data_IF_713797050695
#
_entry.id   IF_713797050695
#
_cell.length_a   1.000
_cell.length_b   1.000
_cell.length_c   1.000
_cell.angle_alpha   90.00
_cell.angle_beta   90.00
_cell.angle_gamma   90.00
#
_symmetry.space_group_name_H-M   'P 1'
#
loop_
_entity.id
_entity.type
_entity.pdbx_description
1 polymer ?
#
# COMPACT_ATOMS: atom_id res chain seq x y z
N UNK A 1 6.54 -43.21 18.42
CA UNK A 1 7.45 -43.88 18.31
C UNK A 1 7.46 -44.67 16.88
N UNK A 2 6.68 -44.98 15.73
CA UNK A 2 7.26 -45.56 14.57
C UNK A 2 7.99 -44.63 13.49
N UNK A 3 8.31 -43.18 14.35
CA UNK A 3 9.18 -42.39 13.30
C UNK A 3 10.59 -42.58 13.39
N UNK A 4 11.16 -42.26 14.68
CA UNK A 4 12.64 -42.34 14.72
C UNK A 4 13.06 -43.68 14.49
N UNK A 5 12.11 -44.71 14.61
CA UNK A 5 13.24 -46.30 14.32
C UNK A 5 13.13 -45.93 12.68
N UNK A 6 12.34 -45.09 11.89
CA UNK A 6 12.33 -44.86 10.61
C UNK A 6 13.41 -43.84 10.19
N UNK A 7 13.69 -43.05 11.04
CA UNK A 7 14.62 -41.80 10.66
C UNK A 7 16.50 -42.62 10.77
N UNK A 8 16.47 -43.23 11.77
CA UNK A 8 17.63 -43.51 12.31
C UNK A 8 17.99 -45.32 12.67
N UNK A 9 17.19 -46.22 11.72
CA UNK A 9 17.47 -47.54 11.25
C UNK A 9 18.78 -47.51 10.62
N UNK A 10 20.18 -48.31 11.62
CA UNK A 10 21.13 -48.49 11.27
C UNK A 10 21.39 -49.34 9.93
N UNK A 11 21.88 -48.32 9.00
CA UNK A 11 22.27 -49.23 7.65
C UNK A 11 22.99 -50.99 7.86
N UNK A 12 21.89 -51.77 8.12
CA UNK A 12 21.99 -53.00 7.93
C UNK A 12 22.41 -53.17 6.20
N UNK A 13 23.67 -53.78 5.90
CA UNK A 13 24.63 -53.93 4.47
C UNK A 13 23.19 -54.25 3.47
N UNK A 14 22.99 -53.55 2.96
CA UNK A 14 22.57 -54.04 1.17
C UNK A 14 22.65 -52.68 0.41
N UNK A 15 23.61 -53.18 -0.83
CA UNK A 15 24.22 -52.44 -1.66
C UNK A 15 23.10 -51.79 -2.75
N UNK A 16 22.98 -50.49 -2.70
CA UNK A 16 22.40 -49.89 -4.11
C UNK A 16 22.57 -48.35 -3.22
N UNK A 17 22.51 -47.36 -3.90
CA UNK A 17 22.77 -45.77 -3.64
C UNK A 17 20.84 -45.82 -3.98
N UNK A 18 19.52 -46.09 -3.20
CA UNK A 18 18.99 -45.21 -3.15
C UNK A 18 18.54 -43.96 -2.40
N UNK A 19 19.00 -42.93 -3.17
CA UNK A 19 19.00 -41.69 -1.78
C UNK A 19 16.97 -41.91 -1.90
N UNK A 20 16.75 -42.25 -0.24
CA UNK A 20 15.33 -42.36 0.08
C UNK A 20 15.13 -40.68 0.11
N UNK A 21 14.24 -40.04 -0.83
CA UNK A 21 13.39 -38.62 -0.92
C UNK A 21 12.20 -39.31 0.37
N UNK A 22 12.56 -38.44 0.51
CA UNK A 22 11.41 -38.39 1.95
C UNK A 22 10.46 -37.08 1.87
N UNK A 23 9.18 -37.28 1.64
CA UNK A 23 7.89 -36.33 1.55
C UNK A 23 7.85 -36.16 3.05
N UNK A 24 7.68 -35.21 3.05
CA UNK A 24 6.98 -35.17 4.45
C UNK A 24 6.31 -33.53 4.74
N UNK A 25 5.44 -33.26 5.61
CA UNK A 25 4.08 -32.44 5.62
C UNK A 25 4.72 -31.20 6.56
N UNK A 26 4.21 -29.66 6.55
CA UNK A 26 4.72 -29.10 7.40
C UNK A 26 4.77 -29.51 9.02
N UNK A 27 3.94 -29.89 9.05
CA UNK A 27 3.58 -30.24 10.55
C UNK A 27 4.62 -31.17 11.34
N UNK A 28 4.48 -32.36 10.59
CA UNK A 28 5.39 -33.40 10.89
C UNK A 28 7.31 -32.42 10.83
N UNK A 29 7.47 -32.06 9.95
CA UNK A 29 8.54 -31.44 9.36
C UNK A 29 9.26 -30.50 11.31
N UNK A 30 8.14 -29.74 11.72
CA UNK A 30 7.83 -28.68 12.66
C UNK A 30 7.78 -29.84 14.05
N UNK A 31 7.31 -30.86 13.87
CA UNK A 31 7.58 -31.80 15.14
C UNK A 31 8.84 -32.10 15.31
N UNK A 32 9.56 -32.85 14.54
CA UNK A 32 10.54 -33.77 14.09
C UNK A 32 11.86 -32.43 14.65
N UNK A 33 11.72 -31.38 13.74
CA UNK A 33 12.83 -30.20 14.37
C UNK A 33 12.80 -30.03 15.72
N UNK A 34 11.61 -30.19 16.51
CA UNK A 34 11.08 -29.39 17.62
C UNK A 34 11.90 -31.01 18.35
N UNK A 35 11.33 -32.35 18.20
CA UNK A 35 11.78 -33.31 18.89
C UNK A 35 14.12 -33.41 19.08
N UNK A 36 14.29 -32.69 17.67
CA UNK A 36 15.74 -32.61 17.48
C UNK A 36 16.62 -31.71 18.97
N UNK A 37 15.62 -30.39 17.98
CA UNK A 37 16.06 -29.65 19.42
C UNK A 37 15.99 -30.37 20.58
N UNK A 38 14.91 -30.78 21.10
CA UNK A 38 14.88 -31.33 22.51
C UNK A 38 15.91 -32.48 22.58
N UNK A 39 16.24 -33.37 21.61
CA UNK A 39 17.13 -33.99 22.33
C UNK A 39 19.01 -33.60 21.78
N UNK A 40 19.24 -32.40 21.26
CA UNK A 40 20.37 -31.94 21.37
C UNK A 40 20.41 -30.56 22.60
N UNK A 41 19.49 -30.44 23.13
CA UNK A 41 19.28 -29.85 24.86
C UNK A 41 20.06 -31.09 25.98
N UNK A 42 19.66 -31.93 25.51
CA UNK A 42 19.22 -32.61 26.71
C UNK A 42 20.74 -33.89 26.56
N UNK A 43 20.77 -34.14 25.48
CA UNK A 43 22.34 -34.69 25.46
C UNK A 43 23.61 -34.21 24.73
N UNK A 44 24.56 -34.64 25.43
CA UNK A 44 25.93 -34.71 25.26
C UNK A 44 27.01 -35.98 24.70
N UNK A 45 27.60 -36.00 23.52
CA UNK A 45 27.99 -37.54 23.34
C UNK A 45 29.65 -36.98 24.02
N UNK A 46 29.58 -35.82 24.51
CA UNK A 46 31.00 -35.50 24.96
C UNK A 46 30.99 -35.84 27.02
N UNK A 47 31.58 -36.45 27.40
CA UNK A 47 31.96 -36.81 28.92
C UNK A 47 32.25 -35.53 29.88
N UNK A 48 31.26 -34.32 30.12
CA UNK A 48 31.41 -33.55 30.49
C UNK A 48 31.63 -33.50 32.03
N UNK A 49 30.91 -34.77 32.84
CA UNK A 49 31.09 -34.60 34.19
C UNK A 49 32.50 -35.57 34.19
N UNK A 50 33.24 -36.15 33.94
CA UNK A 50 34.95 -36.40 34.34
C UNK A 50 35.45 -35.16 34.06
N UNK A 51 35.15 -34.51 33.29
CA UNK A 51 35.84 -32.92 32.70
C UNK A 51 35.64 -32.37 34.08
N UNK A 52 34.42 -31.94 34.99
CA UNK A 52 33.97 -30.61 35.80
C UNK A 52 34.79 -31.89 37.31
N UNK A 53 34.53 -33.22 37.07
CA UNK A 53 35.25 -33.96 38.49
C UNK A 53 36.98 -33.96 38.38
N UNK A 54 37.39 -33.37 37.12
CA UNK A 54 38.85 -33.22 37.31
C UNK A 54 39.40 -32.01 37.46
N UNK A 55 38.47 -30.72 36.91
CA UNK A 55 38.84 -29.46 37.43
C UNK A 55 38.51 -29.49 38.82
N UNK A 56 37.41 -29.83 39.29
CA UNK A 56 37.51 -29.94 40.50
C UNK A 56 38.74 -30.67 41.48
N UNK A 57 38.74 -31.98 41.10
CA UNK A 57 40.13 -32.03 41.57
C UNK A 57 41.38 -31.49 42.13
N UNK A 58 41.67 -30.67 40.45
CA UNK A 58 42.57 -30.04 40.32
C UNK A 58 42.96 -28.79 41.41
N UNK A 59 41.52 -28.33 41.25
CA UNK A 59 41.54 -26.57 42.42
C UNK A 59 41.45 -27.54 43.65
N UNK A 60 41.33 -28.19 44.33
CA UNK A 60 41.51 -29.29 45.50
C UNK A 60 43.25 -29.22 45.81
N UNK A 61 43.37 -29.84 44.81
CA UNK A 61 45.02 -29.58 45.22
C UNK A 61 45.47 -28.74 44.93
N UNK A 62 45.38 -27.41 44.34
CA UNK A 62 45.54 -26.03 44.11
C UNK A 62 45.47 -25.21 45.15
N UNK A 63 44.25 -25.66 45.79
CA UNK A 63 44.43 -24.74 47.27
C UNK A 63 45.04 -25.83 48.51
N UNK A 64 45.42 -26.75 48.27
CA UNK A 64 46.32 -27.18 49.51
C UNK A 64 47.51 -27.11 49.42
N UNK A 65 48.12 -27.05 47.98
CA UNK A 65 49.67 -26.49 47.51
C UNK A 65 49.17 -24.76 47.80
N UNK A 66 48.65 -24.54 47.66
CA UNK A 66 48.40 -22.50 47.66
C UNK A 66 48.75 -22.24 49.71
N UNK A 67 48.51 -23.49 50.27
CA UNK A 67 48.23 -23.51 51.76
C UNK A 67 49.70 -23.80 52.22
N UNK A 68 50.42 -24.70 51.36
CA UNK A 68 51.69 -24.91 51.78
C UNK A 68 52.90 -23.84 51.63
N UNK A 69 52.17 -23.52 49.84
CA UNK A 69 53.32 -22.41 49.68
C UNK A 69 53.22 -20.88 50.68
N UNK A 70 51.91 -21.15 51.54
CA UNK A 70 51.68 -19.77 52.82
C UNK A 70 52.79 -20.48 53.82
N UNK A 71 53.54 -21.26 54.10
CA UNK A 71 53.82 -21.33 55.24
C UNK A 71 55.82 -21.67 54.92
N UNK A 72 56.00 -21.32 53.69
CA UNK A 72 57.34 -21.63 53.68
C UNK A 72 57.82 -20.34 53.52
N UNK A 73 59.36 -20.65 54.59
CA UNK A 73 59.64 -19.33 54.95
C UNK A 73 61.30 -19.03 54.19
N UNK A 74 61.47 -17.61 53.90
CA UNK A 74 62.68 -17.64 53.16
C UNK A 74 63.61 -17.10 53.48
N UNK A 75 64.87 -17.97 53.29
CA UNK A 75 65.90 -18.01 54.53
C UNK A 75 67.09 -16.84 53.39
N UNK A 76 67.84 -15.96 54.00
CA UNK A 76 68.44 -14.93 53.10
C UNK A 76 69.10 -13.89 52.99
N UNK A 77 68.92 -12.76 52.39
CA UNK A 77 68.89 -11.45 51.82
C UNK A 77 67.49 -10.66 52.30
N UNK A 78 67.88 -9.94 53.52
CA UNK A 78 66.48 -9.57 53.87
C UNK A 78 65.81 -8.50 52.42
N UNK A 79 66.75 -7.89 51.80
CA UNK A 79 65.93 -6.89 50.45
C UNK A 79 65.25 -7.83 49.24
N UNK A 80 66.21 -9.02 49.06
CA UNK A 80 65.76 -10.12 48.04
C UNK A 80 63.62 -10.81 48.08
N UNK A 81 64.56 -11.11 49.89
CA UNK A 81 63.25 -11.49 50.40
C UNK A 81 61.95 -10.74 50.43
N UNK A 82 62.21 -9.53 51.03
CA UNK A 82 61.13 -8.95 50.57
C UNK A 82 60.22 -9.06 49.34
N UNK A 83 60.64 -8.73 47.96
CA UNK A 83 60.72 -9.10 46.59
C UNK A 83 59.59 -10.24 46.40
N UNK A 84 60.72 -11.07 47.09
CA UNK A 84 59.72 -12.74 46.55
C UNK A 84 58.65 -12.75 47.63
N UNK A 85 58.41 -12.33 48.78
CA UNK A 85 57.13 -12.79 49.98
C UNK A 85 56.25 -11.97 49.35
N UNK A 86 56.28 -10.62 48.76
CA UNK A 86 55.52 -9.85 48.00
C UNK A 86 54.42 -10.68 46.94
N UNK A 87 55.39 -11.31 46.00
CA UNK A 87 54.93 -11.97 44.87
C UNK A 87 54.58 -12.94 45.07
N UNK A 88 55.03 -14.13 45.51
CA UNK A 88 54.19 -15.01 46.81
C UNK A 88 53.15 -15.14 46.89
N UNK A 89 52.90 -13.65 47.77
CA UNK A 89 51.46 -13.56 48.37
C UNK A 89 50.62 -13.21 47.29
N UNK A 90 51.19 -12.35 46.46
CA UNK A 90 50.33 -11.87 45.05
C UNK A 90 49.45 -13.47 44.00
N UNK A 91 50.35 -14.58 44.14
CA UNK A 91 50.01 -15.53 43.65
C UNK A 91 49.17 -16.39 44.47
N UNK A 92 49.78 -16.60 46.02
CA UNK A 92 48.67 -16.85 46.63
C UNK A 92 46.73 -16.37 46.67
N UNK A 93 47.07 -14.54 46.34
CA UNK A 93 45.82 -13.92 46.55
C UNK A 93 45.27 -14.29 45.19
N UNK A 94 45.98 -14.42 44.06
CA UNK A 94 45.14 -14.82 42.14
C UNK A 94 44.62 -15.91 42.68
N UNK A 95 45.14 -17.03 43.13
CA UNK A 95 44.69 -18.86 43.16
C UNK A 95 43.81 -18.53 44.34
N UNK A 96 43.35 -17.92 45.06
CA UNK A 96 42.32 -17.96 46.16
C UNK A 96 41.32 -17.68 45.30
N UNK A 97 41.37 -16.13 44.83
CA UNK A 97 40.26 -15.54 44.38
C UNK A 97 39.87 -16.53 42.57
N UNK A 98 40.54 -17.20 41.97
CA UNK A 98 40.16 -18.24 41.33
C UNK A 98 39.06 -19.18 41.24
N UNK A 99 39.74 -19.73 43.17
CA UNK A 99 39.19 -20.98 43.59
C UNK A 99 37.77 -20.59 44.78
N UNK A 100 37.55 -18.87 44.53
CA UNK A 100 36.23 -18.68 45.09
C UNK A 100 35.59 -18.24 44.09
N UNK A 101 35.91 -17.54 43.17
CA UNK A 101 35.00 -17.31 41.68
C UNK A 101 34.62 -18.27 41.07
N UNK A 102 35.13 -20.09 41.06
CA UNK A 102 34.87 -20.94 40.15
C UNK A 102 33.59 -21.27 40.81
N UNK A 103 32.52 -21.60 40.01
CA UNK A 103 31.25 -21.83 40.40
C UNK A 103 30.83 -23.63 39.34
N UNK A 104 31.17 -24.48 40.07
CA UNK A 104 30.30 -25.63 39.28
C UNK A 104 28.86 -25.52 38.76
N UNK A 105 29.02 -26.03 37.84
CA UNK A 105 27.02 -26.35 36.97
C UNK A 105 26.69 -27.17 37.99
N UNK A 106 25.37 -27.17 38.26
CA UNK A 106 24.24 -27.92 39.21
C UNK A 106 23.89 -29.36 37.89
N UNK A 107 23.87 -29.16 36.95
CA UNK A 107 23.35 -30.01 35.44
C UNK A 107 24.18 -30.18 34.39
N UNK A 108 24.25 -30.86 33.44
CA UNK A 108 25.13 -31.10 32.43
C UNK A 108 23.74 -30.41 31.51
N UNK A 109 23.32 -29.12 31.33
CA UNK A 109 22.71 -28.70 30.76
C UNK A 109 23.40 -27.57 29.52
N UNK A 110 23.52 -27.56 28.33
CA UNK A 110 23.83 -26.83 27.96
C UNK A 110 24.99 -25.07 27.63
N UNK A 111 23.37 -24.33 28.36
CA UNK A 111 23.52 -23.12 28.76
C UNK A 111 24.52 -23.27 30.58
N UNK A 112 24.12 -24.02 31.74
CA UNK A 112 25.06 -24.26 32.83
C UNK A 112 26.56 -24.20 32.40
N UNK A 113 26.86 -25.35 31.07
CA UNK A 113 28.29 -25.85 31.04
C UNK A 113 28.94 -24.67 30.00
N UNK A 114 27.91 -24.30 28.97
CA UNK A 114 28.67 -22.58 28.59
C UNK A 114 28.72 -21.53 29.72
N UNK A 115 27.91 -21.34 30.06
CA UNK A 115 28.64 -20.35 31.22
C UNK A 115 29.51 -20.92 32.43
N UNK A 116 29.55 -21.98 32.82
CA UNK A 116 30.33 -22.17 33.29
C UNK A 116 32.24 -22.17 33.25
N UNK A 117 32.02 -22.81 31.90
CA UNK A 117 33.37 -23.33 30.55
C UNK A 117 33.52 -21.08 30.48
N UNK A 118 32.68 -20.40 29.88
CA UNK A 118 32.66 -19.32 29.85
C UNK A 118 33.63 -18.45 31.04
N UNK A 119 32.78 -18.40 32.20
CA UNK A 119 33.49 -17.62 33.25
C UNK A 119 34.63 -18.03 34.06
N UNK A 120 34.80 -19.57 34.25
CA UNK A 120 35.85 -20.30 34.67
C UNK A 120 36.95 -19.72 34.07
N UNK A 121 36.89 -20.01 32.61
CA UNK A 121 37.86 -19.53 31.64
C UNK A 121 38.08 -18.38 31.57
N UNK A 122 37.27 -17.18 31.56
CA UNK A 122 37.98 -15.47 32.11
C UNK A 122 38.49 -15.45 33.47
N UNK A 123 37.99 -16.21 34.37
CA UNK A 123 38.86 -16.26 35.84
C UNK A 123 40.17 -16.67 35.97
N UNK A 124 40.31 -17.75 34.81
CA UNK A 124 41.68 -18.47 34.72
C UNK A 124 42.80 -17.80 34.48
N UNK A 125 42.42 -17.11 33.07
CA UNK A 125 42.57 -16.16 32.07
C UNK A 125 44.05 -15.38 33.00
N UNK A 126 42.86 -14.41 33.75
CA UNK A 126 43.02 -13.25 34.70
C UNK A 126 44.11 -13.51 36.06
N UNK A 127 44.08 -15.17 36.26
CA UNK A 127 44.38 -15.78 37.33
C UNK A 127 46.23 -15.99 36.75
N UNK A 128 46.24 -16.49 35.43
CA UNK A 128 47.25 -17.17 34.91
C UNK A 128 47.97 -15.72 34.36
N UNK A 129 47.86 -14.58 33.58
CA UNK A 129 48.58 -13.64 33.76
C UNK A 129 48.87 -13.00 35.36
N UNK A 130 48.84 -12.79 36.16
CA UNK A 130 48.80 -12.25 37.48
C UNK A 130 49.47 -12.87 37.77
N UNK A 131 49.41 -14.43 37.90
CA UNK A 131 50.66 -15.65 38.89
C UNK A 131 52.05 -15.51 37.98
N UNK A 132 51.83 -15.50 36.29
CA UNK A 132 53.25 -16.03 35.38
C UNK A 132 54.09 -14.62 36.32
N UNK A 133 52.95 -13.15 35.91
CA UNK A 133 54.46 -12.27 36.17
C UNK A 133 54.27 -12.12 37.41
N UNK A 134 54.27 -12.55 38.67
CA UNK A 134 54.54 -12.48 40.04
C UNK A 134 55.45 -13.91 40.00
N UNK A 135 55.50 -14.82 39.09
CA UNK A 135 56.27 -15.91 39.31
C UNK A 135 57.94 -16.29 38.63
N UNK A 136 57.78 -14.80 37.90
CA UNK A 136 59.12 -14.34 37.31
C UNK A 136 60.41 -14.09 38.43
N UNK A 137 59.61 -13.72 39.72
CA UNK A 137 60.31 -13.28 40.75
C UNK A 137 60.36 -14.43 41.62
N UNK A 138 59.65 -15.51 41.74
CA UNK A 138 59.77 -16.22 42.58
C UNK A 138 60.38 -17.89 42.46
N UNK A 139 60.44 -18.31 41.14
CA UNK A 139 60.78 -19.29 40.40
C UNK A 139 62.23 -19.60 40.53
N UNK A 140 63.18 -18.86 40.82
CA UNK A 140 64.20 -19.36 41.40
C UNK A 140 64.53 -19.88 42.81
N UNK A 141 63.47 -19.34 43.89
CA UNK A 141 64.10 -19.72 45.48
C UNK A 141 62.24 -20.73 44.85
N UNK A 142 61.31 -20.18 45.08
CA UNK A 142 60.08 -21.38 45.46
C UNK A 142 59.54 -22.13 44.45
N UNK A 143 60.35 -23.37 44.65
CA UNK A 143 59.95 -24.56 43.59
C UNK A 143 58.56 -24.92 43.37
N UNK A 144 57.94 -24.92 44.81
CA UNK A 144 56.24 -25.12 45.23
C UNK A 144 55.52 -23.54 44.11
N UNK A 145 55.99 -22.42 43.59
CA UNK A 145 56.03 -22.01 42.89
C UNK A 145 54.83 -22.22 41.36
N UNK A 146 56.03 -22.82 40.47
CA UNK A 146 56.33 -23.80 39.78
C UNK A 146 55.28 -24.90 39.74
N UNK A 147 55.03 -25.57 40.54
CA UNK A 147 54.19 -26.42 40.52
C UNK A 147 52.55 -25.87 40.28
N UNK A 148 52.12 -24.49 41.07
CA UNK A 148 51.11 -23.75 41.20
C UNK A 148 50.52 -23.47 39.71
N UNK A 149 51.58 -22.93 39.22
CA UNK A 149 51.35 -22.66 37.49
C UNK A 149 50.90 -23.46 36.73
N UNK A 150 51.83 -25.21 36.62
CA UNK A 150 51.17 -26.23 36.04
C UNK A 150 50.10 -26.43 36.67
N UNK A 151 49.32 -26.69 37.81
CA UNK A 151 48.33 -26.96 38.12
C UNK A 151 47.43 -25.75 37.68
N UNK A 152 47.47 -24.77 37.43
CA UNK A 152 46.29 -23.61 36.95
C UNK A 152 46.49 -23.74 35.28
N UNK A 153 47.29 -24.25 34.71
CA UNK A 153 47.78 -24.81 32.94
C UNK A 153 46.80 -25.40 33.22
N UNK A 154 47.21 -27.09 33.65
CA UNK A 154 45.87 -28.05 33.60
C UNK A 154 44.44 -28.05 33.89
N UNK A 155 43.70 -26.64 34.58
CA UNK A 155 43.11 -26.70 34.86
C UNK A 155 42.27 -26.03 33.09
N UNK A 156 43.50 -24.81 32.94
CA UNK A 156 43.03 -24.64 31.10
C UNK A 156 42.70 -25.42 30.55
N UNK A 157 43.88 -26.20 30.19
CA UNK A 157 43.51 -27.55 29.02
C UNK A 157 42.26 -27.58 29.68
N UNK A 158 42.24 -28.71 30.66
CA UNK A 158 40.45 -29.33 30.84
C UNK A 158 39.32 -28.38 30.45
N UNK A 159 39.50 -27.03 30.63
CA UNK A 159 38.43 -25.95 30.20
C UNK A 159 38.25 -25.56 28.03
N UNK A 160 39.47 -26.06 27.52
CA UNK A 160 39.86 -25.86 26.69
C UNK A 160 39.13 -27.38 25.90
N UNK A 161 39.48 -28.35 26.65
CA UNK A 161 38.72 -29.47 25.68
C UNK A 161 37.06 -29.33 25.87
N UNK A 162 36.48 -28.47 26.68
CA UNK A 162 35.40 -28.49 26.71
C UNK A 162 34.78 -27.21 25.43
N UNK A 163 35.50 -26.94 25.00
CA UNK A 163 35.07 -25.51 24.11
C UNK A 163 34.74 -25.68 22.86
N UNK A 164 35.86 -27.03 21.95
CA UNK A 164 35.01 -27.34 20.76
C UNK A 164 33.51 -28.23 20.66
N UNK A 165 33.42 -28.92 21.46
CA UNK A 165 31.88 -29.75 22.20
C UNK A 165 30.72 -28.66 22.11
N UNK A 166 31.38 -27.94 22.91
CA UNK A 166 30.21 -26.39 23.00
C UNK A 166 30.32 -25.49 21.72
N UNK A 167 30.80 -25.39 21.07
CA UNK A 167 30.84 -24.64 19.89
C UNK A 167 29.93 -25.31 18.69
N UNK A 168 30.10 -26.81 18.92
CA UNK A 168 29.83 -27.83 17.72
C UNK A 168 28.80 -27.33 18.01
N UNK A 169 27.64 -27.76 19.34
CA UNK A 169 26.28 -27.67 20.05
C UNK A 169 25.61 -26.63 19.56
N UNK A 170 26.24 -25.77 19.85
CA UNK A 170 25.61 -24.22 19.43
C UNK A 170 25.04 -23.85 18.16
N UNK A 171 26.19 -24.40 17.43
CA UNK A 171 26.02 -24.14 16.31
C UNK A 171 24.96 -25.57 15.52
N UNK A 172 24.79 -26.70 16.03
CA UNK A 172 23.81 -27.27 15.73
C UNK A 172 22.93 -27.20 15.95
N UNK A 173 22.40 -26.48 17.32
CA UNK A 173 21.00 -26.11 18.00
C UNK A 173 20.27 -24.30 17.18
N UNK A 174 21.46 -23.77 16.64
CA UNK A 174 20.70 -22.38 15.73
C UNK A 174 20.48 -22.72 14.26
N UNK A 175 21.44 -24.11 13.74
CA UNK A 175 20.75 -24.49 12.80
C UNK A 175 19.45 -24.89 12.99
N UNK A 176 18.80 -25.85 14.16
CA UNK A 176 17.66 -26.35 13.95
C UNK A 176 16.81 -25.12 14.13
N UNK A 177 16.95 -24.26 15.49
CA UNK A 177 16.06 -23.26 15.19
C UNK A 177 15.51 -22.24 14.53
N UNK A 178 17.32 -22.28 13.61
CA UNK A 178 16.64 -21.38 12.54
C UNK A 178 15.55 -22.01 11.40
N UNK A 179 16.20 -23.46 11.18
CA UNK A 179 14.84 -24.14 10.55
C UNK A 179 13.57 -24.13 10.78
N UNK A 180 13.56 -24.10 12.29
CA UNK A 180 12.01 -23.62 12.77
C UNK A 180 11.18 -22.50 12.75
N UNK A 181 12.11 -21.47 12.72
CA UNK A 181 12.25 -20.24 11.75
C UNK A 181 11.08 -20.06 10.63
N UNK A 182 12.35 -20.55 9.60
CA UNK A 182 11.55 -20.51 8.26
C UNK A 182 10.91 -21.34 7.94
N UNK A 183 10.48 -22.43 8.42
CA UNK A 183 8.95 -23.59 8.53
C UNK A 183 7.57 -22.70 8.78
N UNK A 184 7.74 -21.69 10.33
CA UNK A 184 6.80 -21.08 10.62
C UNK A 184 6.71 -20.26 9.55
N UNK A 185 7.91 -19.20 8.86
CA UNK A 185 7.72 -18.36 7.98
C UNK A 185 7.06 -18.80 7.03
N UNK A 186 7.17 -19.64 6.72
CA UNK A 186 6.70 -20.63 5.45
C UNK A 186 5.04 -21.07 5.45
N UNK A 187 4.65 -21.11 6.76
CA UNK A 187 3.03 -21.12 7.18
C UNK A 187 2.64 -20.08 7.18
N UNK A 188 3.19 -18.84 7.92
CA UNK A 188 2.08 -17.20 7.90
C UNK A 188 2.37 -17.29 5.96
N UNK A 189 3.24 -16.97 4.90
CA UNK A 189 3.50 -16.81 3.81
C UNK A 189 1.87 -17.33 2.67
N UNK A 190 2.27 -18.70 3.64
CA UNK A 190 0.80 -19.99 2.97
C UNK A 190 -0.63 -19.32 3.32
N UNK A 191 -0.87 -18.92 4.39
CA UNK A 191 -1.87 -18.19 5.24
C UNK A 191 -2.43 -17.12 4.39
N UNK A 192 -1.25 -16.20 3.99
CA UNK A 192 -1.39 -14.89 3.52
C UNK A 192 -1.74 -14.92 1.59
N UNK A 193 -1.16 -15.59 1.49
CA UNK A 193 -1.50 -16.60 0.23
C UNK A 193 -3.12 -16.53 0.16
N UNK A 194 -3.79 -17.41 1.00
CA UNK A 194 -5.08 -17.99 1.06
C UNK A 194 -6.15 -16.90 1.38
N UNK A 195 -5.30 -15.90 1.99
CA UNK A 195 -6.40 -14.65 2.09
C UNK A 195 -6.44 -13.71 0.86
N UNK A 196 -5.08 -13.99 0.16
CA UNK A 196 -5.51 -12.77 -0.80
C UNK A 196 -6.04 -13.82 -2.07
N UNK A 197 -6.61 -14.91 -2.41
CA UNK A 197 -7.15 -15.67 -2.82
C UNK A 197 -8.28 -15.63 -2.74
N UNK A 198 -8.91 -15.70 -1.19
CA UNK A 198 -10.39 -15.36 -0.95
C UNK A 198 -10.58 -13.80 -1.43
N UNK A 199 -9.34 -12.67 -0.80
CA UNK A 199 -10.00 -11.22 -1.16
C UNK A 199 -10.01 -11.25 -2.75
N UNK A 200 -9.30 -11.65 -3.77
CA UNK A 200 -9.56 -11.87 -4.92
C UNK A 200 -11.32 -12.15 -5.72
N UNK A 201 -11.29 -13.83 -5.06
CA UNK A 201 -12.35 -13.98 -5.10
C UNK A 201 -13.83 -13.04 -5.03
N UNK A 202 -13.52 -12.43 -3.75
CA UNK A 202 -14.72 -11.62 -3.16
C UNK A 202 -15.17 -10.56 -4.34
N UNK A 203 -13.60 -10.06 -4.67
CA UNK A 203 -13.81 -9.08 -5.54
C UNK A 203 -14.24 -8.90 -6.78
N UNK A 204 -13.56 -10.42 -7.25
CA UNK A 204 -14.33 -11.10 -8.72
C UNK A 204 -15.72 -11.04 -8.58
N UNK A 205 -16.84 -11.41 -7.47
CA UNK A 205 -17.93 -11.60 -6.76
C UNK A 205 -18.79 -10.38 -7.18
N UNK A 206 -18.23 -9.36 -6.56
CA UNK A 206 -18.97 -7.97 -6.67
C UNK A 206 -19.02 -7.47 -7.65
N UNK A 207 -17.71 -7.47 -8.78
CA UNK A 207 -17.72 -7.22 -10.00
C UNK A 207 -18.30 -7.81 -11.78
N UNK A 208 -18.52 -9.06 -11.01
CA UNK A 208 -19.95 -9.84 -12.07
C UNK A 208 -21.23 -9.35 -11.35
N UNK A 209 -21.54 -8.90 -10.46
CA UNK A 209 -22.94 -8.34 -9.98
C UNK A 209 -22.86 -6.99 -10.36
N UNK A 210 -21.44 -6.22 -10.31
CA UNK A 210 -21.89 -4.68 -10.81
C UNK A 210 -22.08 -4.61 -12.19
N UNK A 211 -21.30 -5.77 -13.06
CA UNK A 211 -21.22 -5.55 -14.34
C UNK A 211 -22.94 -6.04 -14.72
N UNK A 212 -23.92 -7.15 -14.01
CA UNK A 212 -24.75 -7.31 -14.49
C UNK A 212 -26.08 -6.36 -14.03
N UNK A 213 -25.67 -5.47 -13.27
CA UNK A 213 -26.54 -4.12 -12.86
C UNK A 213 -26.37 -3.13 -13.94
N UNK A 214 -24.87 -3.01 -14.63
CA UNK A 214 -24.55 -1.84 -15.65
C UNK A 214 -25.23 -2.39 -16.81
N UNK A 215 -25.19 -3.82 -17.25
CA UNK A 215 -25.84 -4.43 -18.49
C UNK A 215 -27.35 -3.92 -18.05
N UNK A 216 -27.99 -4.74 -16.57
CA UNK A 216 -29.40 -3.88 -16.79
C UNK A 216 -29.53 -2.55 -16.92
N UNK A 217 -29.06 -2.00 -16.59
CA UNK A 217 -29.29 -0.88 -16.84
C UNK A 217 -29.54 0.22 -18.25
N UNK A 218 -28.10 -0.62 -18.61
CA UNK A 218 -28.43 -0.24 -20.64
C UNK A 218 -29.47 -1.09 -20.78
N UNK A 219 -29.90 -2.36 -20.63
CA UNK A 219 -30.90 -2.77 -21.21
C UNK A 219 -32.30 -2.01 -21.04
N UNK A 220 -32.38 -1.73 -19.68
CA UNK A 220 -33.56 -0.62 -19.65
C UNK A 220 -33.87 0.46 -20.20
N UNK A 221 -32.44 1.27 -20.74
CA UNK A 221 -32.51 2.59 -21.60
C UNK A 221 -32.42 2.25 -22.59
N UNK A 222 -32.68 0.61 -23.39
CA UNK A 222 -32.60 0.50 -24.84
C UNK A 222 -34.20 0.17 -24.61
N UNK A 223 -34.89 -0.23 -23.71
CA UNK A 223 -36.16 -0.75 -23.99
C UNK A 223 -36.89 0.48 -24.04
N UNK A 224 -36.42 1.50 -23.28
CA UNK A 224 -37.34 2.51 -22.97
C UNK A 224 -37.12 3.68 -24.76
N UNK A 225 -36.22 3.37 -24.85
CA UNK A 225 -35.53 4.15 -26.27
C UNK A 225 -36.52 3.53 -27.31
N UNK A 226 -37.53 2.33 -27.01
CA UNK A 226 -38.40 1.35 -28.29
C UNK A 226 -39.92 1.90 -27.65
N UNK A 227 -40.31 2.82 -26.29
CA UNK A 227 -41.10 2.90 -26.58
C UNK A 227 -41.86 4.09 -27.05
N UNK A 228 -43.19 4.23 -27.15
CA UNK A 228 -43.83 4.94 -27.68
C UNK A 228 -43.45 6.95 -27.03
N UNK A 229 -43.51 6.81 -25.79
CA UNK A 229 -42.98 7.64 -24.76
C UNK A 229 -42.06 8.08 -25.21
N UNK A 230 -40.79 7.40 -25.87
CA UNK A 230 -39.61 8.15 -26.24
C UNK A 230 -39.50 8.35 -27.48
N UNK A 231 -40.34 8.33 -28.60
CA UNK A 231 -40.87 8.54 -29.51
C UNK A 231 -41.53 9.82 -29.44
N UNK A 232 -42.37 10.23 -28.58
CA UNK A 232 -42.97 11.05 -28.48
C UNK A 232 -42.09 12.64 -28.17
N UNK A 233 -41.04 12.41 -26.92
CA UNK A 233 -40.16 13.10 -26.15
C UNK A 233 -39.03 13.35 -27.46
N UNK A 234 -38.58 12.52 -28.47
CA UNK A 234 -38.01 12.85 -29.29
C UNK A 234 -38.82 14.08 -31.07
N UNK A 235 -39.70 13.53 -30.82
CA UNK A 235 -40.83 14.51 -31.37
C UNK A 235 -40.67 16.13 -30.78
N UNK A 236 -41.40 15.90 -29.29
CA UNK A 236 -41.08 17.26 -29.03
C UNK A 236 -39.81 17.88 -29.05
N UNK A 237 -38.58 17.34 -29.09
CA UNK A 237 -37.22 17.81 -29.85
C UNK A 237 -37.17 18.52 -30.90
N UNK A 238 -38.15 17.83 -31.98
CA UNK A 238 -37.93 17.94 -33.03
C UNK A 238 -38.67 19.18 -33.22
N UNK A 239 -40.00 19.28 -33.16
CA UNK A 239 -40.91 20.46 -33.26
C UNK A 239 -40.22 21.83 -32.51
N UNK A 240 -38.93 21.85 -30.74
CA UNK A 240 -38.35 22.74 -30.48
C UNK A 240 -37.38 23.32 -31.96
N UNK A 241 -36.71 22.72 -32.41
CA UNK A 241 -36.11 22.98 -33.27
C UNK A 241 -36.55 23.49 -34.56
N UNK A 242 -37.71 23.06 -34.92
CA UNK A 242 -38.58 23.65 -36.30
C UNK A 242 -38.94 25.02 -35.37
N UNK A 243 -39.74 25.25 -34.30
CA UNK A 243 -39.93 26.37 -33.71
C UNK A 243 -38.97 27.53 -33.07
N UNK A 244 -37.45 27.26 -33.31
CA UNK A 244 -36.65 28.03 -33.12
C UNK A 244 -36.10 28.63 -34.42
N UNK A 245 -35.89 27.81 -35.36
CA UNK A 245 -35.67 28.30 -36.49
C UNK A 245 -36.64 28.87 -37.17
N UNK A 246 -38.05 28.95 -37.32
CA UNK A 246 -39.08 29.93 -37.18
C UNK A 246 -38.88 31.01 -36.48
N UNK A 247 -38.77 30.81 -35.45
CA UNK A 247 -38.38 32.28 -34.47
C UNK A 247 -37.04 33.14 -34.90
N UNK A 248 -36.32 32.55 -35.04
CA UNK A 248 -35.64 33.10 -35.67
C UNK A 248 -35.26 33.67 -37.41
N UNK A 249 -36.49 33.12 -38.03
CA UNK A 249 -36.89 33.23 -39.01
C UNK A 249 -37.56 35.15 -39.29
N UNK A 250 -38.67 35.08 -38.34
CA UNK A 250 -39.78 36.06 -37.94
C UNK A 250 -38.69 37.24 -37.05
N UNK A 251 -37.68 37.01 -36.30
CA UNK A 251 -36.46 38.14 -35.70
C UNK A 251 -35.60 38.91 -37.23
N UNK A 252 -35.04 37.50 -37.95
CA UNK A 252 -34.78 38.08 -39.43
C UNK A 252 -35.65 39.00 -40.33
N UNK A 253 -36.56 38.84 -40.42
CA UNK A 253 -38.37 39.89 -41.45
C UNK A 253 -38.22 40.86 -40.32
N UNK A 254 -38.48 40.92 -39.10
CA UNK A 254 -38.80 41.90 -38.57
C UNK A 254 -37.46 43.27 -38.20
N UNK A 255 -36.13 42.71 -37.84
CA UNK A 255 -34.88 43.55 -38.67
C UNK A 255 -34.98 44.06 -39.76
N UNK A 256 -35.32 43.47 -41.14
CA UNK A 256 -35.36 43.76 -42.47
C UNK A 256 -36.24 44.84 -42.59
N UNK A 257 -37.49 44.93 -42.01
CA UNK A 257 -38.19 45.81 -41.92
C UNK A 257 -37.99 46.82 -41.52
N UNK A 258 -37.39 47.25 -40.20
CA UNK A 258 -36.72 48.25 -39.41
C UNK A 258 -34.89 48.83 -40.01
N UNK A 259 -34.38 48.15 -40.79
CA UNK A 259 -33.31 48.47 -41.33
C UNK A 259 -33.13 49.23 -42.08
N UNK A 260 -34.09 49.53 -43.40
CA UNK A 260 -34.22 50.87 -44.17
C UNK A 260 -34.46 52.30 -42.86
N UNK A 261 -35.73 52.11 -41.49
CA UNK A 261 -35.66 53.40 -40.92
C UNK A 261 -34.83 53.43 -39.75
N UNK A 262 -33.62 52.63 -39.74
CA UNK A 262 -32.64 52.89 -38.24
C UNK A 262 -31.79 54.11 -38.32
N UNK A 263 -31.54 54.77 -39.95
CA UNK A 263 -30.99 56.15 -39.81
C UNK A 263 -31.60 57.12 -39.56
N UNK A 264 -32.98 57.05 -39.59
CA UNK A 264 -34.21 57.83 -39.50
C UNK A 264 -34.10 57.62 -37.59
N UNK A 265 -34.28 56.54 -37.15
CA UNK A 265 -34.46 56.38 -36.08
C UNK A 265 -33.55 56.86 -35.22
N UNK A 266 -32.36 56.65 -35.61
CA UNK A 266 -30.82 57.13 -34.65
C UNK A 266 -31.36 58.17 -34.47
N UNK A 267 -31.36 59.21 -35.57
CA UNK A 267 -31.46 60.78 -35.86
C UNK A 267 -32.55 61.00 -34.72
N UNK A 268 -33.73 60.71 -34.96
CA UNK A 268 -34.91 61.26 -34.05
C UNK A 268 -34.22 60.89 -32.82
N UNK A 269 -33.81 59.62 -32.43
CA UNK A 269 -33.27 59.47 -31.11
C UNK A 269 -32.21 60.64 -30.27
N UNK A 270 -31.33 60.96 -31.51
CA UNK A 270 -30.21 61.78 -31.01
C UNK A 270 -30.68 63.38 -30.97
N UNK A 271 -32.03 63.59 -31.81
CA UNK A 271 -32.60 64.97 -31.70
C UNK A 271 -33.77 65.22 -30.62
N UNK A 272 -34.31 63.70 -30.08
CA UNK A 272 -34.82 63.71 -28.41
C UNK A 272 -34.24 63.82 -27.91
N UNK A 273 -32.95 63.40 -27.62
CA UNK A 273 -31.64 63.76 -26.33
C UNK A 273 -31.56 64.65 -26.36
N UNK A 274 -31.50 65.48 -27.64
CA UNK A 274 -31.05 66.86 -27.57
C UNK A 274 -31.71 68.14 -27.00
N UNK A 275 -33.26 67.67 -26.94
CA UNK A 275 -34.13 68.56 -26.83
C UNK A 275 -34.42 69.48 -27.91
N UNK A 276 -33.69 69.19 -29.28
CA UNK A 276 -34.25 69.83 -30.13
C UNK A 276 -35.39 69.36 -30.84
N UNK A 277 -36.10 68.01 -30.60
CA UNK A 277 -36.90 67.60 -30.74
C UNK A 277 -37.68 67.40 -29.43
N UNK A 278 -39.34 67.07 -29.67
CA UNK A 278 -39.72 66.66 -27.91
C UNK A 278 -40.68 65.71 -28.49
N UNK A 279 -40.43 64.21 -28.26
CA UNK A 279 -40.93 63.50 -28.18
C UNK A 279 -42.19 63.01 -27.35
N UNK A 280 -43.31 62.73 -27.31
CA UNK A 280 -44.43 61.81 -26.38
C UNK A 280 -43.80 60.98 -25.91
N UNK A 281 -43.43 60.29 -24.40
CA UNK A 281 -43.23 59.06 -23.55
C UNK A 281 -42.95 58.04 -24.67
N UNK A 282 -44.32 57.53 -24.79
CA UNK A 282 -44.91 56.51 -25.17
C UNK A 282 -44.06 56.26 -26.65
N UNK A 283 -43.99 57.21 -27.60
CA UNK A 283 -43.30 57.30 -28.68
C UNK A 283 -41.39 57.19 -28.65
N UNK A 284 -41.08 57.73 -27.72
CA UNK A 284 -39.48 57.63 -26.90
C UNK A 284 -38.90 56.12 -26.53
N UNK A 285 -40.14 55.34 -25.66
CA UNK A 285 -40.26 53.92 -25.92
C UNK A 285 -40.03 52.94 -26.84
N UNK A 286 -41.34 53.10 -27.47
CA UNK A 286 -41.17 52.54 -29.11
C UNK A 286 -40.30 53.00 -29.77
N UNK A 287 -39.49 54.08 -30.02
CA UNK A 287 -38.26 54.50 -30.73
C UNK A 287 -37.31 53.69 -30.24
N UNK A 288 -36.94 53.44 -28.53
CA UNK A 288 -36.07 52.56 -28.01
C UNK A 288 -35.88 51.33 -28.42
N UNK A 289 -37.48 50.45 -28.64
CA UNK A 289 -37.31 49.38 -28.84
C UNK A 289 -37.24 49.10 -29.73
N UNK A 290 -37.47 50.04 -31.19
CA UNK A 290 -37.28 50.11 -32.28
C UNK A 290 -35.93 49.83 -32.79
N UNK A 291 -35.14 50.27 -31.83
CA UNK A 291 -33.58 50.41 -31.83
C UNK A 291 -32.78 49.14 -31.43
N UNK A 292 -32.84 48.51 -30.74
CA UNK A 292 -32.87 47.66 -29.74
C UNK A 292 -33.42 45.96 -30.03
N UNK A 293 -34.79 46.17 -29.62
CA UNK A 293 -35.69 44.78 -29.88
C UNK A 293 -37.03 45.16 -30.01
N UNK A 294 -36.66 45.23 -31.70
CA UNK A 294 -38.03 45.20 -32.69
C UNK A 294 -38.85 44.37 -32.25
N UNK A 295 -38.89 43.17 -32.27
CA UNK A 295 -40.17 42.12 -31.46
C UNK A 295 -40.76 42.04 -30.08
N UNK A 296 -39.98 43.41 -29.09
CA UNK A 296 -40.87 43.75 -28.31
C UNK A 296 -41.36 44.97 -28.31
N UNK A 297 -41.33 45.86 -29.43
CA UNK A 297 -41.91 47.67 -29.61
C UNK A 297 -43.07 47.43 -29.32
N UNK A 298 -44.17 48.17 -28.31
CA UNK A 298 -45.21 48.29 -28.50
C UNK A 298 -45.57 50.02 -29.10
N UNK A 299 -46.94 49.52 -29.89
CA UNK A 299 -47.64 51.13 -29.70
C UNK A 299 -46.66 51.02 -31.42
N UNK A 300 -46.18 50.34 -31.75
CA UNK A 300 -45.40 50.50 -33.24
C UNK A 300 -46.47 51.13 -34.27
N UNK A 301 -47.70 50.59 -34.64
CA UNK A 301 -48.66 51.34 -35.79
C UNK A 301 -48.55 52.96 -35.04
N UNK A 302 -48.66 52.93 -34.34
CA UNK A 302 -49.02 54.49 -33.62
C UNK A 302 -47.94 55.51 -33.80
N UNK A 303 -46.73 54.72 -33.23
CA UNK A 303 -45.31 55.55 -33.72
C UNK A 303 -44.89 55.66 -35.42
N UNK A 304 -45.36 54.44 -36.37
CA UNK A 304 -45.13 54.58 -37.63
C UNK A 304 -46.19 56.06 -38.40
N UNK A 305 -47.25 55.85 -38.14
CA UNK A 305 -48.15 57.10 -38.46
C UNK A 305 -47.55 58.28 -37.90
N UNK A 306 -47.10 58.85 -36.76
CA UNK A 306 -46.25 59.99 -36.24
C UNK A 306 -44.73 60.13 -37.00
N UNK A 307 -44.23 59.10 -37.13
CA UNK A 307 -43.05 59.08 -37.55
C UNK A 307 -43.70 59.29 -39.79
N UNK A 308 -44.50 59.09 -40.17
CA UNK A 308 -44.64 59.35 -41.53
C UNK A 308 -45.11 60.73 -41.65
N UNK A 309 -46.18 61.66 -40.69
CA UNK A 309 -46.70 62.50 -40.47
C UNK A 309 -45.34 63.37 -40.45
N UNK A 310 -44.18 63.30 -39.38
CA UNK A 310 -43.07 64.27 -38.99
C UNK A 310 -42.65 64.03 -40.31
N UNK A 311 -42.06 63.41 -41.27
CA UNK A 311 -41.41 63.29 -42.34
C UNK A 311 -42.32 63.91 -43.41
N UNK A 312 -43.18 64.45 -43.61
CA UNK A 312 -44.34 65.17 -44.11
C UNK A 312 -44.05 66.64 -43.86
N UNK A 313 -43.40 67.08 -42.94
CA UNK A 313 -43.18 68.29 -42.49
C UNK A 313 -41.95 69.10 -42.55
N UNK A 314 -40.85 67.90 -42.97
CA UNK A 314 -39.25 68.04 -43.13
C UNK A 314 -38.71 69.01 -41.98
N UNK A 315 -39.35 68.30 -40.60
CA UNK A 315 -38.59 68.93 -39.21
C UNK A 315 -37.09 67.92 -39.24
N UNK A 316 -36.58 67.19 -39.86
CA UNK A 316 -35.35 66.63 -39.74
C UNK A 316 -34.41 66.32 -40.66
N UNK A 317 -34.38 67.39 -41.69
CA UNK A 317 -33.06 67.57 -42.26
C UNK A 317 -32.71 66.55 -43.19
N UNK A 318 -33.64 65.62 -43.82
CA UNK A 318 -32.91 64.62 -44.59
C UNK A 318 -32.99 64.42 -46.01
N UNK A 319 -32.66 64.45 -47.03
CA UNK A 319 -32.59 64.41 -48.21
C UNK A 319 -34.26 64.35 -48.53
N UNK A 320 -34.63 65.43 -49.39
CA UNK A 320 -35.89 64.38 -50.40
C UNK A 320 -36.37 63.26 -51.15
N UNK A 321 -34.75 63.31 -51.72
CA UNK A 321 -34.94 61.51 -52.28
C UNK A 321 -34.79 60.72 -51.02
N UNK A 322 -34.20 60.53 -50.06
CA UNK A 322 -34.44 59.36 -49.22
C UNK A 322 -35.49 59.67 -48.06
N UNK A 323 -36.19 60.49 -48.25
CA UNK A 323 -37.86 61.31 -47.11
C UNK A 323 -38.37 60.41 -48.08
N UNK A 324 -38.50 60.33 -49.14
CA UNK A 324 -39.07 59.76 -50.82
C UNK A 324 -39.69 58.24 -50.41
N UNK A 325 -38.48 57.29 -50.55
CA UNK A 325 -38.32 56.42 -50.00
C UNK A 325 -38.49 55.46 -48.71
N UNK A 326 -38.19 56.42 -47.68
CA UNK A 326 -38.67 56.15 -46.50
C UNK A 326 -39.74 56.13 -46.49
N UNK A 327 -40.67 57.49 -46.52
CA UNK A 327 -41.88 57.58 -46.74
C UNK A 327 -42.53 56.14 -47.38
N UNK A 328 -42.70 55.80 -48.63
CA UNK A 328 -43.23 54.95 -49.24
C UNK A 328 -42.70 53.53 -48.66
N UNK A 329 -42.10 52.75 -47.67
CA UNK A 329 -41.45 52.21 -47.36
C UNK A 329 -41.82 51.52 -45.84
N UNK A 330 -42.79 53.28 -45.05
CA UNK A 330 -43.54 53.62 -43.99
C UNK A 330 -45.01 52.86 -44.61
N UNK A 331 -45.32 53.37 -45.20
CA UNK A 331 -46.87 53.40 -46.21
C UNK A 331 -46.83 51.49 -46.23
N UNK A 332 -45.74 51.64 -47.15
CA UNK A 332 -46.23 49.70 -47.26
C UNK A 332 -46.70 49.10 -45.78
N UNK A 333 -45.33 49.31 -44.74
CA UNK A 333 -45.47 49.00 -43.52
C UNK A 333 -46.92 48.86 -43.14
N UNK A 334 -47.86 50.27 -42.71
CA UNK A 334 -48.66 50.58 -42.43
C UNK A 334 -50.17 50.12 -43.01
N UNK A 335 -49.97 49.89 -44.42
CA UNK A 335 -51.10 49.37 -45.25
C UNK A 335 -50.96 47.92 -45.42
N UNK A 336 -50.18 47.31 -45.22
CA UNK A 336 -50.25 45.82 -44.88
C UNK A 336 -49.98 45.18 -44.01
N UNK A 337 -50.11 45.91 -42.81
CA UNK A 337 -49.98 45.57 -41.58
C UNK A 337 -48.86 44.35 -41.12
N UNK A 338 -47.71 44.18 -42.24
CA UNK A 338 -47.12 43.07 -41.74
C UNK A 338 -45.94 42.65 -40.44
N UNK A 339 -45.09 44.10 -40.12
CA UNK A 339 -45.06 44.60 -39.25
C UNK A 339 -45.26 43.71 -37.82
N UNK A 340 -46.74 43.94 -37.29
CA UNK A 340 -47.44 43.97 -36.42
C UNK A 340 -47.70 42.51 -36.32
N UNK A 341 -47.86 41.76 -37.54
CA UNK A 341 -48.63 40.70 -37.67
C UNK A 341 -47.00 39.65 -37.59
N UNK A 342 -45.69 40.17 -38.29
CA UNK A 342 -44.31 39.36 -37.74
C UNK A 342 -44.16 39.70 -36.28
N UNK A 343 -44.44 40.52 -35.49
CA UNK A 343 -44.34 40.55 -34.27
C UNK A 343 -45.09 40.10 -33.32
N UNK A 344 -46.67 39.68 -33.81
CA UNK A 344 -47.73 38.62 -33.30
C UNK A 344 -46.81 37.00 -33.17
N UNK A 345 -46.51 36.59 -34.81
CA UNK A 345 -45.97 35.45 -34.88
C UNK A 345 -45.42 35.09 -33.91
N UNK A 346 -44.38 36.13 -34.01
CA UNK A 346 -42.95 35.50 -32.94
C UNK A 346 -43.30 35.43 -31.19
N UNK A 347 -44.31 36.54 -31.17
CA UNK A 347 -44.66 36.64 -29.67
C UNK A 347 -45.26 34.74 -29.54
N UNK A 348 -46.27 34.41 -30.23
CA UNK A 348 -46.78 33.29 -30.20
C UNK A 348 -45.91 32.03 -30.10
N UNK A 349 -45.03 32.23 -31.32
CA UNK A 349 -43.87 30.67 -31.09
C UNK A 349 -42.56 30.85 -29.56
N UNK A 350 -42.59 31.95 -29.56
CA UNK A 350 -41.89 32.38 -28.01
C UNK A 350 -42.60 31.78 -26.84
N UNK A 351 -43.58 31.77 -27.06
CA UNK A 351 -44.42 31.25 -26.01
C UNK A 351 -44.88 29.65 -26.24
N UNK A 352 -45.18 29.36 -27.45
CA UNK A 352 -45.43 27.43 -27.74
C UNK A 352 -43.65 27.16 -27.14
N UNK A 353 -42.65 27.78 -27.48
CA UNK A 353 -41.33 27.19 -26.89
C UNK A 353 -41.49 27.22 -25.18
N UNK A 354 -41.55 28.21 -24.78
CA UNK A 354 -41.87 28.60 -23.65
C UNK A 354 -42.13 27.44 -22.82
N UNK A 355 -43.51 26.49 -23.42
CA UNK A 355 -44.01 25.75 -22.93
C UNK A 355 -43.94 24.33 -23.20
N UNK A 356 -43.17 24.13 -24.03
CA UNK A 356 -42.11 23.08 -24.94
C UNK A 356 -41.26 22.60 -24.28
N UNK A 357 -40.43 23.98 -23.62
CA UNK A 357 -39.68 23.72 -23.14
C UNK A 357 -39.69 23.15 -21.80
N UNK A 358 -41.36 23.60 -20.80
CA UNK A 358 -41.42 23.32 -19.52
C UNK A 358 -41.94 21.84 -19.93
N UNK A 359 -42.68 20.91 -20.62
CA UNK A 359 -43.18 19.69 -20.82
C UNK A 359 -42.11 19.22 -21.67
N UNK A 360 -40.58 19.11 -21.96
CA UNK A 360 -39.87 18.69 -22.10
C UNK A 360 -38.97 18.29 -20.69
N UNK A 361 -38.59 19.20 -19.95
CA UNK A 361 -38.05 18.98 -18.75
C UNK A 361 -39.28 18.29 -17.65
N UNK A 362 -39.87 18.66 -18.20
CA UNK A 362 -40.75 17.70 -17.20
C UNK A 362 -40.94 16.36 -17.41
N UNK A 363 -40.59 16.05 -18.70
CA UNK A 363 -40.67 14.50 -19.35
C UNK A 363 -40.59 13.46 -18.20
N UNK A 364 -40.85 12.39 -17.72
CA UNK A 364 -40.93 11.62 -16.84
C UNK A 364 -39.73 10.33 -17.63
N UNK A 365 -39.79 10.43 -18.49
CA UNK A 365 -38.64 9.38 -19.73
C UNK A 365 -37.37 10.22 -19.70
N UNK A 366 -37.45 11.66 -19.78
CA UNK A 366 -36.25 11.93 -19.65
C UNK A 366 -35.54 11.65 -18.42
N UNK A 367 -35.81 12.19 -17.51
CA UNK A 367 -35.91 11.79 -16.03
C UNK A 367 -34.94 10.41 -15.47
N UNK A 368 -36.09 9.35 -15.88
CA UNK A 368 -35.71 7.72 -15.51
C UNK A 368 -34.16 8.01 -16.46
N UNK A 369 -34.49 7.89 -17.78
CA UNK A 369 -33.14 7.92 -18.35
C UNK A 369 -31.89 8.69 -18.09
N UNK A 370 -31.90 10.14 -17.45
CA UNK A 370 -31.01 10.21 -16.47
C UNK A 370 -30.66 9.79 -15.51
N UNK A 371 -31.41 9.40 -14.93
CA UNK A 371 -31.09 8.89 -13.18
C UNK A 371 -30.51 6.94 -13.76
N UNK A 372 -31.16 6.21 -14.65
CA UNK A 372 -30.57 5.17 -15.24
C UNK A 372 -28.90 5.10 -15.60
N UNK A 373 -28.39 6.57 -16.31
CA UNK A 373 -27.13 6.72 -17.17
C UNK A 373 -26.53 7.09 -15.99
N UNK A 374 -26.91 8.00 -14.55
CA UNK A 374 -25.89 8.36 -13.39
C UNK A 374 -25.60 7.03 -13.08
N UNK A 375 -27.41 6.12 -12.29
CA UNK A 375 -26.61 5.05 -11.72
C UNK A 375 -25.70 4.28 -12.49
N UNK A 376 -25.96 3.60 -13.92
CA UNK A 376 -24.88 2.96 -14.72
C UNK A 376 -23.27 3.54 -14.84
N UNK A 377 -23.27 4.92 -14.40
CA UNK A 377 -22.04 5.53 -14.60
C UNK A 377 -21.17 5.63 -13.17
N UNK A 378 -21.80 5.29 -11.89
CA UNK A 378 -21.72 5.56 -10.69
C UNK A 378 -21.20 4.04 -10.52
N UNK A 379 -21.65 3.22 -10.96
CA UNK A 379 -21.78 1.45 -11.14
C UNK A 379 -19.90 0.98 -11.94
N UNK A 380 -20.07 2.06 -13.02
CA UNK A 380 -19.04 2.14 -13.86
C UNK A 380 -17.66 2.36 -12.95
N UNK A 381 -17.90 3.26 -12.39
CA UNK A 381 -16.79 3.74 -11.79
C UNK A 381 -16.12 3.22 -10.77
N UNK A 382 -17.26 2.44 -9.84
CA UNK A 382 -16.66 1.20 -8.90
C UNK A 382 -16.18 0.18 -9.55
N UNK A 383 -16.60 -0.25 -10.86
CA UNK A 383 -16.17 -1.18 -11.34
C UNK A 383 -14.61 -1.41 -11.49
N UNK A 384 -14.43 0.26 -11.87
CA UNK A 384 -13.24 -0.04 -12.60
C UNK A 384 -12.04 0.51 -10.91
N UNK A 385 -12.74 0.78 -10.37
CA UNK A 385 -11.77 0.66 -8.38
C UNK A 385 -11.74 -0.74 -8.33
N UNK A 386 -12.60 -1.86 -8.50
CA UNK A 386 -12.57 -3.09 -8.34
C UNK A 386 -11.31 -3.74 -8.97
N UNK A 387 -11.79 -3.26 -10.59
CA UNK A 387 -10.45 -4.06 -10.94
C UNK A 387 -9.07 -3.47 -10.68
N UNK A 388 -8.85 -2.61 -10.56
CA UNK A 388 -7.61 -1.97 -10.33
C UNK A 388 -6.77 -2.16 -8.27
N UNK A 389 -8.33 -2.60 -7.37
CA UNK A 389 -7.66 -3.25 -6.23
C UNK A 389 -7.49 -4.54 -6.66
N UNK A 390 -8.23 -5.46 -7.30
CA UNK A 390 -8.07 -6.78 -8.27
C UNK A 390 -6.41 -7.09 -8.23
N UNK A 391 -6.31 -5.92 -9.68
CA UNK A 391 -4.96 -5.97 -10.35
C UNK A 391 -3.58 -5.76 -9.30
N UNK A 392 -4.00 -4.79 -7.99
CA UNK A 392 -3.02 -5.16 -6.35
C UNK A 392 -2.78 -6.12 -5.84
N UNK A 393 -4.15 -6.77 -5.26
CA UNK A 393 -4.35 -7.71 -4.97
C UNK A 393 -3.52 -9.28 -5.87
N UNK A 394 -3.28 -9.40 -6.67
CA UNK A 394 -2.78 -10.12 -7.85
C UNK A 394 -1.43 -10.01 -7.98
N UNK A 395 -0.57 -8.87 -7.80
CA UNK A 395 0.90 -8.19 -7.63
C UNK A 395 1.06 -9.05 -6.30
N UNK A 396 0.38 -8.45 -5.48
CA UNK A 396 0.99 -8.95 -3.98
C UNK A 396 1.05 -10.93 -4.09
N UNK A 397 0.28 -11.19 -4.43
CA UNK A 397 -0.04 -12.57 -4.66
C UNK A 397 1.33 -13.11 -5.21
N UNK A 398 1.18 -12.79 -6.61
CA UNK A 398 2.77 -13.44 -7.06
C UNK A 398 3.91 -13.05 -6.80
N UNK A 399 4.21 -11.88 -5.97
CA UNK A 399 4.80 -11.52 -4.82
C UNK A 399 5.41 -12.18 -3.97
N UNK A 400 4.21 -12.49 -3.04
CA UNK A 400 4.07 -13.83 -2.18
C UNK A 400 4.65 -15.32 -2.97
N UNK A 401 4.48 -15.49 -3.48
CA UNK A 401 4.11 -16.88 -4.35
C UNK A 401 5.87 -17.10 -4.92
N UNK A 402 6.40 -16.09 -4.91
CA UNK A 402 8.18 -15.95 -5.09
C UNK A 402 9.07 -15.79 -4.06
N UNK A 403 8.20 -15.44 -3.23
CA UNK A 403 8.59 -15.22 -1.49
C UNK A 403 8.32 -16.77 -0.85
N UNK A 404 7.55 -17.23 -1.08
CA UNK A 404 7.24 -18.51 -0.68
C UNK A 404 8.42 -19.78 -1.28
N UNK A 405 8.02 -19.64 -2.70
CA UNK A 405 9.42 -20.83 -3.28
C UNK A 405 10.45 -20.40 -3.08
N UNK A 406 11.14 -19.31 -3.14
CA UNK A 406 12.77 -19.18 -2.16
C UNK A 406 12.38 -19.63 -0.66
N UNK A 407 11.20 -19.09 0.01
CA UNK A 407 11.66 -20.34 1.67
C UNK A 407 11.75 -21.66 1.26
N UNK A 408 10.71 -22.12 0.61
CA UNK A 408 11.30 -23.68 0.71
C UNK A 408 12.01 -24.47 0.01
N UNK A 409 12.84 -23.60 -0.78
CA UNK A 409 14.09 -23.89 -1.33
C UNK A 409 14.99 -23.77 0.23
N UNK A 410 15.04 -22.10 0.85
CA UNK A 410 15.49 -22.59 1.75
C UNK A 410 15.24 -23.95 2.63
N UNK A 411 14.48 -24.10 3.34
CA UNK A 411 13.90 -25.03 4.33
C UNK A 411 14.43 -26.28 4.18
N UNK A 412 14.28 -26.34 3.02
CA UNK A 412 15.08 -27.46 2.23
C UNK A 412 16.24 -28.07 2.09
N UNK A 413 16.91 -27.21 1.84
CA UNK A 413 18.55 -26.90 1.72
C UNK A 413 18.98 -26.91 3.26
N UNK A 414 18.10 -26.32 4.25
CA UNK A 414 18.62 -26.43 5.55
C UNK A 414 18.09 -27.84 6.24
N UNK A 415 16.92 -28.53 5.90
CA UNK A 415 17.02 -29.55 6.59
C UNK A 415 17.68 -30.82 6.00
N UNK A 416 17.72 -30.52 4.21
CA UNK A 416 19.23 -31.86 3.96
C UNK A 416 20.17 -31.70 5.22
N UNK A 417 20.77 -30.56 5.30
CA UNK A 417 21.80 -30.64 6.16
C UNK A 417 21.63 -31.42 7.59
N UNK A 418 20.38 -30.86 8.03
CA UNK A 418 20.47 -31.23 9.43
C UNK A 418 20.04 -32.70 9.51
N UNK A 419 19.36 -33.23 8.59
CA UNK A 419 18.94 -35.05 8.50
C UNK A 419 20.11 -35.86 8.11
N UNK A 420 20.84 -35.63 6.87
CA UNK A 420 21.59 -36.20 6.44
C UNK A 420 21.05 -36.65 5.06
N UNK A 421 19.99 -36.14 4.71
CA UNK A 421 19.30 -36.80 3.49
C UNK A 421 18.17 -36.16 2.75
N UNK A 422 17.13 -36.45 1.64
CA UNK A 422 16.59 -35.84 0.96
C UNK A 422 15.42 -35.37 1.40
N UNK A 423 14.88 -34.05 1.94
CA UNK A 423 13.75 -33.79 2.37
C UNK A 423 13.06 -33.01 1.53
N UNK A 424 11.75 -33.79 1.19
CA UNK A 424 11.04 -32.78 0.20
C UNK A 424 9.64 -32.30 1.12
N UNK A 425 9.17 -31.61 1.09
CA UNK A 425 8.18 -30.45 1.62
C UNK A 425 7.28 -30.80 0.20
N UNK A 426 5.74 -31.54 1.08
CA UNK A 426 4.74 -31.97 0.35
C UNK A 426 4.03 -30.39 0.29
N UNK A 427 4.20 -29.41 -1.16
CA UNK A 427 3.54 -29.02 -1.05
C UNK A 427 1.92 -28.96 -2.11
N UNK A 428 0.92 -28.96 -0.48
CA UNK A 428 -0.40 -29.37 -1.06
C UNK A 428 -1.22 -28.17 -1.68
N UNK A 429 -0.77 -27.02 -2.36
CA UNK A 429 -1.20 -26.38 -2.76
C UNK A 429 -0.43 -25.93 -4.14
N UNK A 430 -1.34 -26.64 -5.40
CA UNK A 430 -1.43 -26.54 -6.77
C UNK A 430 -0.81 -24.51 -7.24
N UNK A 431 -0.43 -23.86 -7.74
CA UNK A 431 -0.15 -22.16 -7.73
C UNK A 431 -1.52 -22.36 -8.18
N UNK A 432 -2.49 -21.16 -7.62
CA UNK A 432 -3.84 -20.71 -7.98
C UNK A 432 -4.01 -20.52 -9.21
N UNK A 433 -5.21 -21.52 -10.18
CA UNK A 433 -5.33 -21.09 -11.33
C UNK A 433 -5.49 -20.30 -12.28
N UNK A 434 -5.85 -18.82 -11.06
CA UNK A 434 -5.89 -17.50 -11.91
C UNK A 434 -4.38 -16.84 -12.19
N UNK A 435 -3.25 -17.62 -11.91
CA UNK A 435 -1.76 -17.47 -11.94
C UNK A 435 -1.32 -17.72 -13.30
N UNK A 436 -1.96 -18.40 -13.93
CA UNK A 436 -1.58 -18.86 -15.36
C UNK A 436 -2.60 -17.71 -16.85
#
# INVERSE_FOLDING_TARGET
>A
MKLFDRLFKKKEESTAAQHDVRIVDSEELAESLQHEVDCEIEKFDFDFETIIKEIKGTLQVLSKKTDELAQVKLEGSIRQNKIIEFNKNNIIKQVKTLISNTKFPKSCSYDELALFQQKTKYSLHTCLENSMKSYHYTKTVLLDSHELIELIKQIAGRLDEMDSPLVSKKKRLAQLTGAKQQLSQLRQKTAELQKQEQTERKLREKMTFLQQDINTAGDEIENIKKTPGWENYTKLLRERTTLREEREQYLRELNTQIAPLVKLLNRLEKQSKSQRHTLKDCHKQTLTQLLTTPKRAEDTTSFFIYLNELLSHDTLGINPQKIEKITAHLKHILRSNVFEEQQAKYKNIDNKLEMLEKTINESEILRKINDLNRARNDETTILHTLESETGVCRKRAKQLLSEKKQLIENVRQVTNIIFNGTVELRDGQEAPEYLE
#
